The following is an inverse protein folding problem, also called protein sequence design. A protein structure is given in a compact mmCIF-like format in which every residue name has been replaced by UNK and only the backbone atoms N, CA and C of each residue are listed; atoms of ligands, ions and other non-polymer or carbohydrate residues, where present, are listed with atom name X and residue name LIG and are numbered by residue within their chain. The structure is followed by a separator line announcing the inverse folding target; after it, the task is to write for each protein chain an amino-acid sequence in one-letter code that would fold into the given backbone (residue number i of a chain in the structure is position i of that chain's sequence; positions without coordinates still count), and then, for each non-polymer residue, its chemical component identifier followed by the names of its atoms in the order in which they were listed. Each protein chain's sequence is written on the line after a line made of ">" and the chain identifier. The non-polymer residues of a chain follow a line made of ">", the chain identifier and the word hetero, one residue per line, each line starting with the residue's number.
data_IF_811200376641
#
_entry.id   IF_811200376641
#
_cell.length_a   1.000
_cell.length_b   1.000
_cell.length_c   1.000
_cell.angle_alpha   90.00
_cell.angle_beta   90.00
_cell.angle_gamma   90.00
#
_symmetry.space_group_name_H-M   'P 1'
#
loop_
_entity.id
_entity.type
_entity.pdbx_description
1 polymer ?
#
# COMPACT_ATOMS: atom_id res chain seq x y z
N UNK A 1 -27.95 7.74 -13.03
CA UNK A 1 -29.07 6.61 -13.42
C UNK A 1 -28.31 5.82 -12.94
N UNK A 2 -29.17 4.94 -12.33
CA UNK A 2 -28.72 3.58 -11.50
C UNK A 2 -28.11 2.61 -12.73
N UNK A 3 -26.82 2.21 -12.21
CA UNK A 3 -26.02 1.36 -12.36
C UNK A 3 -26.24 0.39 -13.25
N UNK A 4 -27.34 0.01 -12.77
CA UNK A 4 -28.22 -1.55 -13.46
C UNK A 4 -28.72 -0.78 -15.36
N UNK A 5 -29.58 0.26 -14.75
CA UNK A 5 -30.06 0.94 -15.90
C UNK A 5 -29.07 1.21 -16.90
N UNK A 6 -27.90 1.63 -16.92
CA UNK A 6 -26.78 2.16 -17.36
C UNK A 6 -26.22 1.03 -18.04
N UNK A 7 -25.83 0.04 -17.39
CA UNK A 7 -25.77 -1.23 -18.05
C UNK A 7 -25.91 -1.84 -19.12
N UNK A 8 -27.82 -2.04 -18.81
CA UNK A 8 -28.72 -2.74 -19.75
C UNK A 8 -29.10 -1.89 -20.97
N UNK A 9 -28.34 -0.80 -21.01
CA UNK A 9 -28.52 0.40 -22.17
C UNK A 9 -27.38 -0.26 -23.21
N UNK A 10 -26.35 -1.06 -22.66
CA UNK A 10 -25.06 -0.90 -23.48
C UNK A 10 -25.29 -2.42 -24.17
N UNK A 11 -25.34 -3.25 -22.57
CA UNK A 11 -25.04 -5.30 -23.35
C UNK A 11 -26.71 -5.98 -23.51
N UNK A 12 -27.58 -5.12 -23.71
CA UNK A 12 -29.09 -5.41 -24.50
C UNK A 12 -29.25 -6.48 -23.63
N UNK A 13 -28.58 -6.72 -22.26
CA UNK A 13 -29.05 -8.12 -21.22
C UNK A 13 -29.02 -7.77 -20.49
N UNK A 14 -30.18 -7.31 -19.27
CA UNK A 14 -29.79 -6.65 -17.83
C UNK A 14 -29.01 -7.66 -16.93
N UNK A 15 -27.31 -7.08 -16.39
CA UNK A 15 -26.68 -8.72 -15.71
C UNK A 15 -27.79 -8.69 -14.73
N UNK A 16 -28.69 -9.53 -14.16
CA UNK A 16 -28.93 -10.18 -13.12
C UNK A 16 -28.32 -9.80 -12.35
N UNK A 17 -26.99 -8.98 -11.62
CA UNK A 17 -25.92 -9.05 -10.28
C UNK A 17 -26.56 -9.68 -9.34
N UNK A 18 -26.66 -10.57 -9.24
CA UNK A 18 -26.97 -11.79 -8.13
C UNK A 18 -25.42 -11.89 -7.35
N UNK A 19 -24.82 -12.03 -8.08
CA UNK A 19 -23.40 -12.18 -7.96
C UNK A 19 -22.31 -11.91 -8.82
N UNK A 20 -20.92 -11.22 -8.61
CA UNK A 20 -19.52 -11.33 -9.76
C UNK A 20 -18.80 -12.16 -9.34
N UNK A 21 -18.52 -12.96 -10.43
CA UNK A 21 -17.57 -14.13 -10.34
C UNK A 21 -16.12 -13.62 -9.67
N UNK A 22 -15.81 -14.35 -8.43
CA UNK A 22 -14.86 -14.09 -7.50
C UNK A 22 -13.86 -15.30 -8.14
N UNK A 23 -12.39 -15.02 -8.17
CA UNK A 23 -11.38 -16.29 -8.47
C UNK A 23 -11.52 -16.95 -7.37
N UNK A 24 -12.32 -17.38 -6.24
CA UNK A 24 -12.29 -18.51 -5.69
C UNK A 24 -13.17 -19.27 -6.05
N UNK A 25 -14.50 -18.81 -6.99
CA UNK A 25 -15.95 -19.48 -7.55
C UNK A 25 -15.07 -20.19 -8.80
N UNK A 26 -13.73 -19.63 -9.17
CA UNK A 26 -13.51 -20.16 -10.49
C UNK A 26 -12.78 -21.55 -10.43
N UNK A 27 -12.09 -21.27 -8.88
CA UNK A 27 -11.48 -22.73 -8.21
C UNK A 27 -12.41 -23.92 -7.51
N UNK A 28 -13.38 -23.59 -7.02
CA UNK A 28 -14.76 -24.09 -6.78
C UNK A 28 -15.81 -24.79 -7.68
N UNK A 29 -16.20 -23.86 -8.18
CA UNK A 29 -16.83 -24.30 -9.19
C UNK A 29 -17.17 -25.61 -10.36
N UNK A 30 -17.83 -26.62 -10.26
CA UNK A 30 -17.67 -27.02 -11.68
C UNK A 30 -17.50 -26.15 -13.14
N UNK A 31 -16.83 -26.88 -14.18
CA UNK A 31 -16.69 -26.37 -15.54
C UNK A 31 -17.73 -25.70 -16.18
N UNK A 32 -18.97 -26.28 -16.30
CA UNK A 32 -19.89 -25.85 -16.76
C UNK A 32 -20.79 -24.28 -16.12
N UNK A 33 -20.70 -24.67 -14.87
CA UNK A 33 -21.10 -23.54 -13.84
C UNK A 33 -20.15 -22.28 -13.82
N UNK A 34 -19.11 -22.17 -14.35
CA UNK A 34 -18.12 -21.24 -14.47
C UNK A 34 -18.10 -20.81 -15.83
N UNK A 35 -18.47 -21.24 -16.80
CA UNK A 35 -18.60 -21.00 -18.23
C UNK A 35 -19.84 -20.43 -18.51
N UNK A 36 -20.88 -20.80 -17.80
CA UNK A 36 -22.14 -19.82 -17.55
C UNK A 36 -21.77 -18.30 -16.66
N UNK A 37 -21.32 -18.61 -15.79
CA UNK A 37 -20.83 -17.16 -14.85
C UNK A 37 -19.96 -16.38 -15.16
N UNK A 38 -18.81 -17.16 -16.12
CA UNK A 38 -18.14 -16.21 -16.68
C UNK A 38 -18.52 -15.97 -17.87
N UNK A 39 -19.11 -15.97 -18.85
CA UNK A 39 -20.06 -15.53 -20.22
C UNK A 39 -20.02 -14.16 -20.18
N UNK A 40 -20.72 -13.33 -19.27
CA UNK A 40 -20.90 -11.63 -19.18
C UNK A 40 -19.72 -11.43 -19.30
N UNK A 41 -18.76 -11.67 -18.70
CA UNK A 41 -17.65 -10.94 -18.88
C UNK A 41 -16.68 -10.94 -19.38
N UNK A 42 -16.79 -11.72 -20.57
CA UNK A 42 -16.37 -12.19 -21.84
C UNK A 42 -14.63 -11.45 -22.19
N UNK A 43 -13.75 -11.97 -21.13
CA UNK A 43 -12.38 -11.67 -20.37
C UNK A 43 -11.88 -11.90 -19.09
N UNK A 44 -10.85 -10.31 -18.86
CA UNK A 44 -10.61 -10.69 -17.22
C UNK A 44 -11.42 -9.39 -16.85
N UNK A 45 -11.95 -10.17 -15.77
CA UNK A 45 -12.94 -9.63 -14.70
C UNK A 45 -12.91 -8.06 -14.00
N UNK A 46 -10.93 -7.94 -14.07
CA UNK A 46 -10.83 -6.59 -13.97
C UNK A 46 -11.04 -5.73 -15.08
N UNK A 47 -11.45 -5.62 -15.88
CA UNK A 47 -11.50 -4.91 -17.34
C UNK A 47 -12.83 -4.54 -17.27
N UNK A 48 -13.40 -5.82 -16.54
CA UNK A 48 -15.33 -5.55 -16.90
C UNK A 48 -15.40 -4.40 -15.33
N UNK A 49 -15.29 -4.87 -14.52
CA UNK A 49 -15.12 -3.94 -13.44
C UNK A 49 -14.87 -2.39 -13.63
N UNK A 50 -13.34 -2.25 -14.69
CA UNK A 50 -13.15 -0.61 -15.29
C UNK A 50 -13.90 -0.43 -15.58
N UNK A 51 -14.51 -0.93 -16.87
CA UNK A 51 -15.95 -0.89 -17.71
C UNK A 51 -16.92 -0.29 -16.96
N UNK A 52 -17.20 -0.98 -15.81
CA UNK A 52 -18.35 -0.64 -14.90
C UNK A 52 -17.96 0.66 -14.18
N UNK A 53 -17.19 0.47 -13.44
CA UNK A 53 -16.07 1.65 -12.50
C UNK A 53 -16.12 3.36 -13.71
N UNK A 54 -16.39 2.85 -15.17
CA UNK A 54 -15.89 4.31 -15.85
C UNK A 54 -17.62 4.59 -16.00
N UNK A 55 -18.40 3.22 -15.98
CA UNK A 55 -20.10 4.11 -16.14
C UNK A 55 -20.79 4.37 -15.13
N UNK A 56 -20.24 3.95 -14.08
CA UNK A 56 -20.60 4.65 -12.78
C UNK A 56 -21.26 6.21 -12.44
N UNK A 57 -19.31 6.61 -12.77
CA UNK A 57 -18.40 7.75 -12.68
C UNK A 57 -17.81 7.72 -14.03
N UNK A 58 -17.59 8.60 -14.88
CA UNK A 58 -17.15 8.82 -15.97
C UNK A 58 -15.95 10.02 -15.20
N UNK A 59 -15.90 10.85 -14.05
CA UNK A 59 -15.38 11.80 -14.25
C UNK A 59 -13.77 11.69 -13.89
N UNK A 60 -13.55 12.26 -15.54
CA UNK A 60 -11.96 11.81 -15.97
C UNK A 60 -11.03 12.35 -15.04
N UNK A 61 -10.88 13.38 -13.85
CA UNK A 61 -10.58 13.73 -12.91
C UNK A 61 -10.49 13.05 -11.37
N UNK A 62 -11.55 12.30 -11.54
CA UNK A 62 -11.53 11.28 -10.00
C UNK A 62 -10.43 10.19 -9.87
N UNK A 63 -10.37 10.07 -8.79
CA UNK A 63 -9.64 8.79 -7.57
C UNK A 63 -11.18 8.08 -7.63
N UNK A 64 -10.75 6.83 -8.36
CA UNK A 64 -12.03 5.93 -8.42
C UNK A 64 -11.49 4.54 -7.76
N UNK A 65 -12.44 4.15 -6.64
CA UNK A 65 -12.22 2.76 -6.37
C UNK A 65 -13.48 1.60 -6.67
N UNK A 66 -13.36 0.49 -7.20
CA UNK A 66 -14.61 -0.18 -7.22
C UNK A 66 -13.85 -1.57 -6.31
N UNK A 67 -15.24 -2.07 -5.43
CA UNK A 67 -14.91 -2.99 -4.93
C UNK A 67 -15.66 -4.02 -5.32
N UNK A 68 -15.56 -5.15 -5.60
CA UNK A 68 -16.68 -6.62 -5.36
C UNK A 68 -16.26 -7.63 -4.62
N UNK A 69 -16.97 -7.59 -3.81
CA UNK A 69 -16.97 -8.81 -2.74
C UNK A 69 -17.74 -9.98 -2.44
N UNK A 70 -17.58 -11.15 -2.28
CA UNK A 70 -18.29 -12.17 -2.42
C UNK A 70 -18.19 -12.25 -1.00
N UNK A 71 -19.08 -12.88 -0.21
CA UNK A 71 -18.81 -13.20 1.43
C UNK A 71 -19.70 -14.60 1.36
N UNK A 72 -19.09 -15.99 1.92
CA UNK A 72 -20.16 -16.81 1.75
C UNK A 72 -19.77 -17.23 3.45
N UNK A 73 -21.12 -18.20 4.12
CA UNK A 73 -20.79 -18.74 5.10
C UNK A 73 -20.40 -19.54 5.11
N UNK A 74 -19.35 -20.03 6.78
CA UNK A 74 -18.33 -21.68 6.41
C UNK A 74 -19.76 -22.22 7.78
N UNK A 75 -19.82 -23.63 7.24
CA UNK A 75 -20.42 -24.37 8.16
C UNK A 75 -19.95 -26.09 7.62
N UNK A 76 -19.07 -26.38 9.31
CA UNK A 76 -18.97 -25.61 10.52
C UNK A 76 -17.98 -24.44 10.79
N UNK A 77 -18.21 -23.42 11.71
CA UNK A 77 -17.38 -22.54 11.61
C UNK A 77 -15.95 -22.75 12.13
N UNK A 78 -14.59 -22.47 11.90
CA UNK A 78 -13.56 -22.91 11.71
C UNK A 78 -13.31 -21.74 13.11
N UNK A 79 -12.75 -22.51 14.28
CA UNK A 79 -12.48 -21.18 15.27
C UNK A 79 -13.57 -20.36 15.27
N UNK A 80 -13.32 -18.83 15.73
CA UNK A 80 -14.16 -17.85 15.39
C UNK A 80 -14.40 -17.19 13.93
N UNK A 81 -13.91 -18.29 12.72
CA UNK A 81 -14.17 -18.27 11.46
C UNK A 81 -15.80 -18.53 11.06
N UNK A 82 -16.33 -17.38 10.69
CA UNK A 82 -17.65 -17.95 10.63
C UNK A 82 -18.00 -17.60 9.22
N UNK A 83 -17.34 -16.66 8.45
CA UNK A 83 -17.49 -16.54 7.40
C UNK A 83 -16.22 -16.02 6.45
N UNK A 84 -16.17 -16.26 5.20
CA UNK A 84 -15.15 -15.59 4.61
C UNK A 84 -15.50 -14.86 3.44
N UNK A 85 -14.75 -13.99 3.19
CA UNK A 85 -14.93 -13.28 1.57
C UNK A 85 -13.90 -12.76 0.87
N UNK A 86 -14.22 -13.03 -0.19
CA UNK A 86 -12.90 -13.15 -1.64
C UNK A 86 -13.67 -11.71 -2.30
N UNK A 87 -12.92 -10.76 -2.40
CA UNK A 87 -12.79 -9.13 -3.23
C UNK A 87 -12.01 -9.03 -4.61
N UNK A 88 -12.21 -9.11 -5.53
CA UNK A 88 -11.71 -8.33 -6.81
C UNK A 88 -11.49 -6.99 -6.89
N UNK A 89 -10.38 -5.47 -6.70
CA UNK A 89 -10.48 -4.47 -6.19
C UNK A 89 -9.65 -4.13 -7.72
N UNK A 90 -10.61 -2.80 -8.24
CA UNK A 90 -9.83 -1.95 -8.70
C UNK A 90 -9.73 -0.78 -8.65
N UNK A 91 -8.85 -0.25 -8.54
CA UNK A 91 -8.59 1.29 -8.68
C UNK A 91 -7.78 2.18 -9.79
N UNK A 92 -8.47 3.32 -9.72
CA UNK A 92 -7.77 4.22 -10.90
C UNK A 92 -7.38 5.46 -9.81
N UNK A 93 -6.09 5.65 -10.18
CA UNK A 93 -5.46 7.46 -9.88
C UNK A 93 -5.56 8.09 -10.72
N UNK A 94 -5.46 9.13 -10.86
CA UNK A 94 -5.87 10.75 -11.60
C UNK A 94 -4.58 11.53 -10.48
N UNK A 95 -3.16 11.83 -11.43
CA UNK A 95 -2.52 12.35 -10.88
C UNK A 95 -1.56 13.53 -12.01
N UNK A 96 -0.74 13.98 -11.47
CA UNK A 96 -0.27 15.22 -12.07
C UNK A 96 -1.41 16.27 -13.17
N UNK A 97 -1.99 16.69 -13.17
CA UNK A 97 -3.27 17.36 -13.31
C UNK A 97 -2.28 18.78 -13.82
N UNK A 98 -2.24 19.27 -15.00
CA UNK A 98 -1.43 20.33 -15.21
C UNK A 98 -2.53 20.87 -16.22
N UNK A 99 -2.55 22.48 -15.91
CA UNK A 99 -4.06 23.25 -17.12
C UNK A 99 -2.23 23.84 -17.66
N UNK A 100 -2.09 24.41 -18.97
CA UNK A 100 -1.80 24.69 -19.96
C UNK A 100 -2.46 26.08 -19.85
N UNK A 101 -1.83 27.07 -19.61
CA UNK A 101 -1.99 28.67 -19.67
C UNK A 101 -2.56 29.02 -21.13
N UNK A 102 -1.64 28.54 -21.93
CA UNK A 102 -2.21 29.00 -23.43
C UNK A 102 -2.93 28.61 -24.14
N UNK A 103 -3.40 26.96 -23.85
CA UNK A 103 -4.53 26.50 -24.29
C UNK A 103 -5.30 25.85 -23.39
N UNK A 104 -7.11 25.45 -23.96
CA UNK A 104 -7.73 24.86 -22.87
C UNK A 104 -7.29 23.47 -22.51
N UNK A 105 -6.50 23.26 -22.80
CA UNK A 105 -5.87 21.42 -22.71
C UNK A 105 -5.45 21.34 -21.22
N UNK A 106 -6.17 20.09 -20.25
CA UNK A 106 -5.68 19.79 -19.14
C UNK A 106 -4.94 18.49 -19.49
N UNK A 107 -3.62 18.21 -19.04
CA UNK A 107 -2.42 17.47 -18.86
C UNK A 107 -3.08 16.73 -17.56
N UNK A 108 -2.94 15.04 -17.87
CA UNK A 108 -2.87 14.93 -16.86
C UNK A 108 -2.04 12.88 -16.99
N UNK A 109 -1.79 12.48 -15.47
CA UNK A 109 -1.48 10.77 -15.86
C UNK A 109 -3.26 9.71 -15.29
N UNK A 110 -2.77 8.93 -15.77
CA UNK A 110 -3.53 7.98 -15.22
C UNK A 110 -2.83 6.78 -15.01
N UNK A 111 -2.93 6.59 -13.96
CA UNK A 111 -2.57 4.92 -13.66
C UNK A 111 -3.95 3.81 -13.18
N UNK A 112 -4.36 2.58 -13.61
CA UNK A 112 -5.23 1.77 -14.05
C UNK A 112 -4.68 0.75 -12.96
N UNK A 113 -4.92 -0.03 -12.12
CA UNK A 113 -4.38 -1.35 -10.88
C UNK A 113 -5.69 -1.58 -10.53
N UNK A 114 -5.40 -3.14 -10.41
CA UNK A 114 -6.43 -4.50 -9.73
C UNK A 114 -5.41 -5.35 -9.05
N UNK A 115 -6.32 -5.77 -7.83
CA UNK A 115 -5.34 -6.73 -6.82
C UNK A 115 -6.76 -7.82 -5.80
N UNK A 116 -6.44 -8.74 -5.39
CA UNK A 116 -7.48 -9.33 -4.81
C UNK A 116 -7.04 -9.67 -3.79
N UNK A 117 -8.36 -9.49 -2.54
CA UNK A 117 -7.87 -9.25 -1.15
C UNK A 117 -9.21 -10.01 -0.17
N UNK A 118 -8.79 -11.13 0.69
CA UNK A 118 -9.55 -12.03 1.31
C UNK A 118 -10.31 -11.07 2.55
N UNK A 119 -11.53 -12.19 2.96
CA UNK A 119 -11.54 -11.55 4.19
C UNK A 119 -12.15 -12.58 5.19
N UNK A 120 -11.21 -13.28 6.84
CA UNK A 120 -11.81 -14.15 7.60
C UNK A 120 -12.22 -13.44 8.55
N UNK A 121 -13.94 -13.61 8.89
CA UNK A 121 -14.36 -12.97 9.65
C UNK A 121 -15.01 -13.66 10.29
N UNK A 122 -15.82 -13.30 11.43
CA UNK A 122 -16.90 -13.59 12.18
C UNK A 122 -18.52 -12.67 12.25
N UNK A 123 -19.64 -13.41 11.97
CA UNK A 123 -20.79 -12.50 12.09
C UNK A 123 -21.28 -11.19 12.27
N UNK A 124 -20.32 -10.49 13.64
CA UNK A 124 -20.05 -9.47 14.43
C UNK A 124 -19.20 -9.29 13.95
N UNK A 125 -18.26 -8.97 12.81
CA UNK A 125 -17.32 -8.33 12.63
C UNK A 125 -17.24 -8.06 11.41
N UNK A 126 -18.27 -8.38 10.64
CA UNK A 126 -17.99 -8.50 8.93
C UNK A 126 -18.27 -7.12 8.37
N UNK A 127 -19.09 -6.24 8.94
CA UNK A 127 -18.89 -4.72 8.35
C UNK A 127 -17.71 -3.92 9.12
N UNK A 128 -17.26 -4.13 10.01
CA UNK A 128 -16.40 -3.55 10.50
C UNK A 128 -14.83 -3.85 10.06
N UNK A 129 -14.57 -5.05 9.56
CA UNK A 129 -13.40 -6.01 8.64
C UNK A 129 -14.12 -5.12 6.93
N UNK A 130 -14.98 -5.34 6.42
CA UNK A 130 -14.78 -4.58 4.85
C UNK A 130 -14.55 -2.95 5.50
N UNK A 131 -14.74 -2.24 6.13
CA UNK A 131 -14.78 -1.07 6.67
C UNK A 131 -13.23 -0.77 6.59
N UNK A 132 -12.69 -2.08 7.05
CA UNK A 132 -11.48 -1.83 7.38
C UNK A 132 -10.19 -2.42 6.16
N UNK A 133 -10.91 -2.99 5.11
CA UNK A 133 -10.78 -3.26 3.57
C UNK A 133 -10.90 -2.12 3.34
N UNK A 134 -11.63 -1.48 3.06
CA UNK A 134 -11.93 -0.15 2.28
C UNK A 134 -10.78 0.68 2.91
N UNK A 135 -10.89 1.50 4.03
CA UNK A 135 -9.66 2.18 4.24
C UNK A 135 -8.54 1.71 3.80
N UNK A 136 -7.70 0.59 4.37
CA UNK A 136 -6.77 -0.05 3.21
C UNK A 136 -6.44 0.09 2.11
N UNK A 137 -7.05 -0.13 1.46
CA UNK A 137 -7.66 0.05 -0.01
C UNK A 137 -7.00 1.47 -0.57
N UNK A 138 -8.44 2.26 0.11
CA UNK A 138 -8.23 4.09 -0.40
C UNK A 138 -6.62 4.36 0.26
N UNK A 139 -6.07 3.85 0.95
CA UNK A 139 -4.61 3.99 1.76
C UNK A 139 -3.88 4.13 0.97
N UNK A 140 -3.83 2.40 0.48
CA UNK A 140 -2.44 1.80 -0.49
C UNK A 140 -2.75 2.93 -1.87
N UNK A 141 -3.82 2.68 -2.23
CA UNK A 141 -4.01 3.17 -3.42
C UNK A 141 -4.14 5.07 -3.72
N UNK A 142 -5.30 5.43 -2.60
CA UNK A 142 -4.89 7.05 -2.97
C UNK A 142 -3.64 7.99 -2.37
N UNK A 143 -2.74 7.60 -2.40
CA UNK A 143 -1.80 8.04 -1.77
C UNK A 143 -0.07 7.52 -2.36
N UNK A 144 0.61 8.62 -1.95
CA UNK A 144 2.14 8.00 -2.62
C UNK A 144 2.46 7.26 -1.58
N UNK A 145 3.37 6.06 -2.23
CA UNK A 145 3.91 5.12 -1.49
C UNK A 145 4.00 5.56 -0.05
N UNK A 146 4.30 6.65 0.49
CA UNK A 146 4.59 7.32 1.76
C UNK A 146 3.20 8.43 2.37
N UNK A 147 2.47 8.04 3.46
CA UNK A 147 1.46 8.74 3.89
C UNK A 147 1.94 9.75 4.88
N UNK A 148 3.32 9.68 5.56
CA UNK A 148 3.66 10.34 6.46
C UNK A 148 4.81 10.35 6.45
N UNK A 149 5.50 10.99 7.70
CA UNK A 149 7.25 11.15 8.09
C UNK A 149 7.42 11.17 9.38
N UNK A 150 8.32 10.49 10.06
CA UNK A 150 9.08 10.86 11.97
C UNK A 150 9.38 12.18 11.73
N UNK A 151 8.69 12.65 12.61
CA UNK A 151 9.14 14.33 13.27
C UNK A 151 9.90 14.46 13.98
N UNK A 152 10.20 13.63 14.85
CA UNK A 152 10.71 13.17 15.91
C UNK A 152 10.73 12.36 17.11
N UNK A 153 11.57 11.38 17.45
CA UNK A 153 11.56 10.63 18.59
C UNK A 153 11.89 11.15 20.12
N UNK A 154 11.14 10.97 21.06
CA UNK A 154 11.61 11.23 22.40
C UNK A 154 11.31 9.86 23.29
N UNK A 155 12.35 9.12 23.65
CA UNK A 155 12.38 7.96 24.41
C UNK A 155 11.89 7.07 23.49
N UNK A 156 11.13 6.30 23.93
CA UNK A 156 10.02 5.06 23.18
C UNK A 156 9.04 5.74 22.16
N UNK A 157 8.22 6.92 22.10
CA UNK A 157 7.65 7.78 21.57
C UNK A 157 8.22 8.28 20.22
N UNK A 158 7.44 7.85 18.74
CA UNK A 158 8.04 8.41 17.33
C UNK A 158 6.90 9.47 17.63
N UNK A 159 7.00 10.90 17.30
CA UNK A 159 5.96 11.62 16.41
C UNK A 159 5.89 11.45 15.29
N UNK A 160 4.69 11.76 14.57
CA UNK A 160 4.61 11.33 13.34
C UNK A 160 3.76 12.28 12.93
N UNK A 161 4.64 12.94 11.55
CA UNK A 161 4.36 14.19 10.60
C UNK A 161 3.16 13.40 9.77
N UNK A 162 1.73 13.95 9.43
CA UNK A 162 1.03 13.41 8.88
C UNK A 162 0.90 14.18 7.55
N UNK A 163 0.74 13.55 6.19
CA UNK A 163 0.84 14.59 5.18
C UNK A 163 -1.02 15.41 4.88
N UNK A 164 -0.89 16.37 4.46
CA UNK A 164 -2.33 17.46 4.67
C UNK A 164 -3.39 16.37 3.60
N UNK A 165 -4.56 16.46 4.86
CA UNK A 165 -5.64 15.46 4.48
C UNK A 165 -5.42 14.29 5.13
N UNK A 166 -4.40 13.96 5.56
CA UNK A 166 -4.59 12.37 5.86
C UNK A 166 -4.42 11.95 7.17
N UNK A 167 -5.41 11.67 7.97
CA UNK A 167 -5.72 11.26 9.51
C UNK A 167 -5.28 9.73 9.36
N UNK A 168 -4.25 9.42 9.91
CA UNK A 168 -3.96 8.11 10.84
C UNK A 168 -5.13 7.61 11.69
N UNK A 169 -5.67 6.28 11.83
CA UNK A 169 -6.12 5.98 12.71
C UNK A 169 -5.29 5.20 13.69
N UNK A 170 -5.94 5.43 14.93
CA UNK A 170 -5.52 4.38 15.81
C UNK A 170 -4.80 2.88 15.95
N UNK A 171 -4.40 2.57 16.22
CA UNK A 171 -4.02 0.89 15.90
C UNK A 171 -3.16 0.82 14.45
N UNK A 172 -3.25 1.63 13.61
CA UNK A 172 -2.33 1.76 12.23
C UNK A 172 -0.88 0.96 12.16
N UNK A 173 -0.60 0.29 11.74
CA UNK A 173 0.73 -0.42 11.83
C UNK A 173 1.48 0.19 10.36
N UNK A 174 2.55 1.04 10.93
CA UNK A 174 3.40 1.72 10.00
C UNK A 174 4.97 0.84 9.54
N UNK A 175 4.98 0.95 8.71
CA UNK A 175 6.58 0.19 7.84
C UNK A 175 7.67 1.41 8.15
N UNK A 176 8.29 1.72 8.21
CA UNK A 176 9.36 2.70 8.12
C UNK A 176 10.12 2.86 7.22
N UNK A 177 10.65 3.47 6.55
CA UNK A 177 11.74 3.76 5.15
C UNK A 177 12.24 4.79 5.34
N UNK A 178 13.71 4.72 4.63
CA UNK A 178 14.39 5.93 4.78
C UNK A 178 15.01 6.38 3.18
N UNK A 179 14.86 7.43 2.90
CA UNK A 179 15.02 8.07 1.54
C UNK A 179 16.31 9.21 1.77
N UNK A 180 17.23 8.50 0.68
CA UNK A 180 18.24 9.22 -0.12
C UNK A 180 17.98 10.21 -1.42
N UNK A 181 18.79 10.82 -2.09
CA UNK A 181 18.59 11.86 -3.13
C UNK A 181 19.28 11.04 -3.99
N UNK A 182 19.54 10.16 -5.45
CA UNK A 182 20.98 10.40 -6.05
C UNK A 182 21.44 11.87 -6.50
N UNK A 183 22.88 11.13 -6.62
CA UNK A 183 23.88 12.53 -7.14
C UNK A 183 23.83 13.64 -6.16
N UNK A 184 23.01 13.66 -5.39
CA UNK A 184 23.23 14.31 -4.08
C UNK A 184 24.24 14.53 -3.22
N UNK A 185 25.49 15.28 -3.04
CA UNK A 185 26.92 15.25 -2.45
C UNK A 185 26.13 14.99 -0.64
N UNK A 186 24.88 16.08 -0.53
CA UNK A 186 24.93 15.60 0.94
C UNK A 186 24.04 14.37 1.66
N UNK A 187 22.97 14.05 0.63
CA UNK A 187 22.48 12.51 0.96
C UNK A 187 23.63 11.77 0.71
N UNK A 188 24.53 11.75 -0.12
CA UNK A 188 25.24 10.38 -0.03
C UNK A 188 25.80 10.28 0.71
N UNK A 189 26.51 11.43 1.47
CA UNK A 189 27.37 11.47 2.71
C UNK A 189 26.44 11.29 4.17
N UNK A 190 25.61 11.32 3.97
CA UNK A 190 24.48 11.16 4.90
C UNK A 190 23.87 8.98 4.25
N UNK A 191 24.11 9.31 3.50
CA UNK A 191 24.26 7.10 3.24
C UNK A 191 25.30 6.69 3.84
N UNK A 192 26.52 7.17 3.46
CA UNK A 192 27.82 6.40 4.19
C UNK A 192 27.94 6.89 5.37
N UNK A 193 27.46 7.53 6.49
CA UNK A 193 27.27 7.80 7.43
C UNK A 193 26.68 6.74 8.45
N UNK A 194 25.33 6.92 7.90
CA UNK A 194 24.45 5.89 8.02
C UNK A 194 24.87 4.25 8.29
N UNK A 195 25.68 3.90 7.47
CA UNK A 195 26.00 2.76 7.00
C UNK A 195 27.50 2.33 8.31
N UNK A 196 28.52 3.58 7.87
CA UNK A 196 29.51 3.81 9.29
C UNK A 196 28.88 2.95 10.63
N UNK A 197 27.65 3.93 10.68
CA UNK A 197 27.37 4.17 12.37
C UNK A 197 27.06 2.62 12.58
N UNK A 198 26.01 1.92 11.35
CA UNK A 198 25.51 0.60 11.63
C UNK A 198 26.74 -0.13 12.19
N UNK A 199 27.69 -0.62 11.16
CA UNK A 199 28.17 -1.39 11.11
C UNK A 199 29.19 -1.34 12.62
N UNK A 200 29.57 -0.19 12.84
CA UNK A 200 30.00 -0.16 14.28
C UNK A 200 29.59 -0.46 15.47
N UNK A 201 28.26 -0.21 15.27
CA UNK A 201 26.69 -0.71 16.44
C UNK A 201 27.16 -2.31 16.02
N UNK A 202 26.74 -2.97 14.89
CA UNK A 202 27.25 -4.73 14.58
C UNK A 202 28.42 -5.21 15.05
N UNK A 203 29.51 -4.39 15.41
CA UNK A 203 31.06 -5.24 15.48
C UNK A 203 30.94 -5.19 17.41
N UNK A 204 29.83 -4.64 17.67
CA UNK A 204 29.59 -4.37 19.38
C UNK A 204 28.53 -5.24 19.62
N UNK A 205 27.27 -5.56 18.63
CA UNK A 205 26.43 -6.42 19.22
C UNK A 205 26.14 -7.40 17.90
N UNK A 206 26.91 -8.71 17.96
CA UNK A 206 26.58 -9.21 16.71
C UNK A 206 25.56 -9.78 16.40
N UNK A 207 24.73 -9.99 18.02
CA UNK A 207 23.30 -10.76 18.03
C UNK A 207 22.26 -9.72 18.13
N UNK A 208 22.39 -8.67 17.51
CA UNK A 208 21.47 -7.74 17.36
C UNK A 208 20.49 -8.26 15.57
N UNK A 209 19.44 -8.17 15.89
CA UNK A 209 18.59 -8.95 14.58
C UNK A 209 19.15 -8.08 13.42
N UNK A 210 18.84 -6.47 13.31
CA UNK A 210 19.38 -6.02 12.04
C UNK A 210 20.24 -6.40 11.67
N UNK A 211 21.28 -6.55 12.67
CA UNK A 211 22.90 -6.80 11.94
C UNK A 211 22.63 -8.52 11.63
N UNK A 212 21.79 -9.67 12.04
CA UNK A 212 21.60 -10.80 11.18
C UNK A 212 21.12 -10.36 10.11
N UNK A 213 20.13 -10.13 9.77
CA UNK A 213 18.88 -9.47 8.58
C UNK A 213 19.81 -8.80 7.60
N UNK A 214 20.47 -7.92 7.70
CA UNK A 214 21.31 -7.37 6.73
C UNK A 214 23.36 -8.09 6.77
N UNK A 215 23.65 -9.12 7.14
CA UNK A 215 24.34 -9.84 6.84
C UNK A 215 24.68 -10.49 5.27
N UNK A 216 23.61 -10.71 5.23
CA UNK A 216 23.29 -11.33 3.98
C UNK A 216 22.92 -10.96 3.01
N UNK A 217 22.60 -9.23 3.06
CA UNK A 217 22.41 -8.41 1.60
C UNK A 217 23.58 -7.58 0.94
N UNK A 218 23.82 -7.22 0.18
CA UNK A 218 24.95 -6.62 -0.52
C UNK A 218 24.61 -4.66 -0.23
N UNK A 219 23.74 -4.66 1.14
CA UNK A 219 23.38 -3.32 1.17
C UNK A 219 23.89 -3.24 2.86
N UNK A 220 23.67 -2.00 3.45
CA UNK A 220 24.27 -1.72 4.97
C UNK A 220 25.35 -2.42 5.59
N UNK A 221 26.19 -2.85 4.57
CA UNK A 221 27.76 -3.48 4.57
C UNK A 221 29.20 -2.84 3.77
N UNK A 222 29.72 -3.06 4.70
CA UNK A 222 31.27 -2.91 3.72
C UNK A 222 31.28 -2.92 2.46
N UNK A 223 30.58 -3.75 2.05
CA UNK A 223 30.63 -3.58 0.26
C UNK A 223 29.82 -2.32 0.00
N UNK A 224 28.64 -2.22 0.04
CA UNK A 224 28.19 -0.79 -0.85
C UNK A 224 28.68 0.61 0.57
N UNK A 225 29.44 0.63 1.80
CA UNK A 225 30.25 1.69 1.55
C UNK A 225 31.43 1.61 0.79
N UNK A 226 32.16 0.74 0.71
CA UNK A 226 32.96 1.18 -0.06
C UNK A 226 32.82 1.62 -1.54
N UNK A 227 31.59 0.65 -2.14
CA UNK A 227 31.17 1.31 -3.23
C UNK A 227 30.54 2.69 -3.29
N UNK A 228 30.26 3.51 -2.30
CA UNK A 228 29.75 4.51 -2.16
C UNK A 228 31.17 5.39 -2.38
N UNK A 229 31.84 4.86 -1.40
CA UNK A 229 33.52 6.00 -1.20
C UNK A 229 33.95 5.94 -2.86
N UNK A 230 33.99 4.63 -3.24
CA UNK A 230 34.72 4.66 -4.87
C UNK A 230 33.65 5.35 -6.03
N UNK A 231 32.64 6.17 -5.29
CA UNK A 231 31.56 6.57 -6.72
C UNK A 231 30.79 5.76 -7.23
N UNK A 232 31.34 4.24 -7.06
CA UNK A 232 31.02 2.99 -8.16
C UNK A 232 29.48 2.56 -7.70
N UNK A 233 28.90 3.29 -6.55
CA UNK A 233 27.33 2.52 -5.74
C UNK A 233 26.26 3.35 -7.20
N UNK A 234 25.51 2.71 -7.42
CA UNK A 234 24.41 2.95 -8.18
C UNK A 234 23.96 4.52 -7.47
N UNK A 235 23.97 5.19 -6.35
CA UNK A 235 23.33 6.64 -5.61
C UNK A 235 24.15 7.44 -6.26
N UNK A 236 25.68 7.66 -6.68
CA UNK A 236 26.47 8.27 -7.73
C UNK A 236 26.30 8.64 -9.06
N UNK A 237 24.85 7.30 -9.32
CA UNK A 237 24.67 7.49 -11.01
C UNK A 237 23.60 7.45 -11.42
N UNK A 238 22.68 7.52 -10.38
CA UNK A 238 21.49 6.64 -10.79
C UNK A 238 20.88 8.65 -10.88
N UNK A 239 19.32 8.42 -10.81
CA UNK A 239 18.22 9.48 -10.83
C UNK A 239 17.30 9.29 -10.05
N UNK A 240 16.68 10.56 -9.55
CA UNK A 240 15.23 10.68 -8.49
C UNK A 240 15.55 10.38 -6.94
N UNK A 241 15.05 9.19 -6.42
CA UNK A 241 15.06 8.92 -4.54
C UNK A 241 15.48 7.22 -5.07
N UNK A 242 16.12 6.92 -4.24
CA UNK A 242 16.72 5.50 -3.09
C UNK A 242 16.10 5.57 -2.12
N UNK A 243 15.28 4.69 -1.86
CA UNK A 243 14.29 4.25 -0.66
C UNK A 243 14.98 2.72 0.00
N UNK A 244 14.87 2.82 1.04
CA UNK A 244 15.54 1.19 2.13
C UNK A 244 14.64 1.00 2.92
N UNK A 245 14.21 -0.05 3.35
CA UNK A 245 13.17 -0.49 4.32
C UNK A 245 14.31 -0.88 5.66
N UNK A 246 13.63 -0.09 6.99
CA UNK A 246 14.05 -0.07 7.94
C UNK A 246 14.39 -1.57 8.61
N UNK A 247 13.30 -2.18 8.26
CA UNK A 247 13.05 -3.35 9.34
C UNK A 247 12.50 -3.06 10.79
N UNK A 248 11.65 -1.94 10.82
CA UNK A 248 10.73 -1.62 12.08
C UNK A 248 8.99 -1.16 11.66
N UNK A 249 8.41 -1.42 12.91
CA UNK A 249 7.26 -1.02 12.47
C UNK A 249 6.59 -0.54 13.19
N UNK A 250 6.15 0.62 13.42
CA UNK A 250 5.71 1.69 14.37
C UNK A 250 4.00 1.63 14.26
N UNK A 251 3.08 1.37 15.74
CA UNK A 251 2.23 1.13 16.02
C UNK A 251 1.61 2.78 16.22
N UNK A 252 0.23 3.22 15.70
CA UNK A 252 -0.15 4.65 16.19
C UNK A 252 -1.27 4.13 17.38
N UNK A 253 -0.45 5.04 18.49
CA UNK A 253 -1.18 5.23 20.23
C UNK A 253 -2.21 6.22 19.68
N UNK A 254 -2.14 7.16 19.40
CA UNK A 254 -2.68 8.62 19.53
C UNK A 254 -3.20 9.27 18.19
N UNK A 255 -3.74 9.73 17.90
CA UNK A 255 -3.95 10.66 16.80
C UNK A 255 -4.88 12.13 16.76
N UNK A 256 -3.74 13.17 16.55
CA UNK A 256 -4.13 14.66 16.72
C UNK A 256 -4.64 15.22 15.25
N UNK A 257 -5.08 16.45 14.52
CA UNK A 257 -5.18 17.13 13.51
C UNK A 257 -4.46 16.56 12.76
N UNK A 258 -2.90 17.44 12.76
CA UNK A 258 -1.89 17.00 11.99
C UNK A 258 -0.70 16.27 12.01
N UNK A 259 -0.59 15.76 13.62
CA UNK A 259 0.10 14.85 14.15
C UNK A 259 -0.53 13.86 14.95
N UNK A 260 0.56 12.32 14.91
CA UNK A 260 -0.12 11.28 15.58
C UNK A 260 1.15 10.65 15.87
N UNK A 261 0.72 10.42 17.48
CA UNK A 261 1.99 9.44 18.23
C UNK A 261 2.26 7.90 18.14
N UNK A 262 2.90 7.27 17.76
CA UNK A 262 3.44 6.22 17.73
C UNK A 262 4.62 5.34 18.45
N UNK A 263 4.61 4.10 18.39
CA UNK A 263 5.75 3.41 19.45
C UNK A 263 6.12 2.11 18.59
N UNK A 264 7.24 2.10 18.59
CA UNK A 264 8.08 1.21 17.58
C UNK A 264 7.43 -0.43 18.57
N UNK A 265 6.91 -1.09 17.53
CA UNK A 265 6.09 -2.51 17.76
C UNK A 265 7.08 -3.71 17.50
N UNK A 266 7.84 -3.16 16.08
CA UNK A 266 9.19 -4.40 15.69
C UNK A 266 10.49 -3.63 16.07
N UNK A 267 11.55 -4.40 16.57
CA UNK A 267 13.00 -4.07 16.32
C UNK A 267 12.92 -3.06 17.13
N UNK A 268 12.45 -2.34 18.01
CA UNK A 268 12.57 -1.46 19.23
C UNK A 268 13.99 -1.36 19.09
N UNK A 269 14.59 -1.80 19.64
CA UNK A 269 16.40 -1.36 20.01
C UNK A 269 17.23 -2.11 19.44
N UNK A 270 17.03 -1.47 18.01
CA UNK A 270 18.08 -2.57 17.06
C UNK A 270 19.60 -1.62 16.34
N UNK A 271 20.05 -1.87 16.15
CA UNK A 271 21.48 -1.22 15.40
C UNK A 271 21.12 0.03 14.19
N UNK A 272 19.47 -0.37 13.49
CA UNK A 272 19.26 0.92 12.97
C UNK A 272 18.67 1.54 13.64
N UNK A 273 18.83 2.97 13.46
CA UNK A 273 17.97 4.12 14.35
C UNK A 273 17.37 4.88 13.48
N UNK A 274 16.00 4.98 14.06
CA UNK A 274 15.22 6.01 13.28
C UNK A 274 15.28 7.38 13.87
N UNK A 275 15.42 8.04 12.15
CA UNK A 275 15.85 9.56 12.43
C UNK A 275 14.40 10.48 11.92
N UNK A 276 14.35 11.65 11.96
CA UNK A 276 13.56 12.70 11.77
C UNK A 276 13.72 12.13 10.07
N UNK A 277 12.22 12.55 9.60
CA UNK A 277 12.11 12.72 7.79
C UNK A 277 12.47 11.12 7.29
N UNK A 278 12.51 10.16 8.24
CA UNK A 278 12.35 8.70 8.30
C UNK A 278 10.53 8.79 7.16
N UNK A 279 10.38 8.00 6.47
CA UNK A 279 9.62 7.74 5.23
C UNK A 279 8.29 6.36 6.24
N UNK A 280 7.37 7.06 6.16
CA UNK A 280 6.13 6.23 6.76
C UNK A 280 4.98 5.39 5.74
N UNK A 281 4.87 4.24 5.59
CA UNK A 281 4.03 3.65 4.62
C UNK A 281 3.21 2.75 5.18
N UNK A 282 1.67 2.47 5.23
CA UNK A 282 0.78 0.78 5.45
C UNK A 282 1.91 0.13 5.75
N UNK A 283 2.13 -0.54 6.94
CA UNK A 283 2.02 -1.73 6.57
C UNK A 283 1.61 -2.99 6.20
N UNK A 284 1.92 -3.65 5.55
CA UNK A 284 0.77 -5.02 4.65
C UNK A 284 0.01 -6.12 5.32
#
# INVERSE_FOLDING_TARGET
>A
KDVMKAYEEIAQISPDFKTFPTILEAYFLEDSIKEELWKPFNGFVPDTLSKIMNLIDNNQYANQLLISLNIYNIEPAIGNIEKVGAGEIVFRKVFDIKRNNSTTKVEKSVKTSSTQEGINTSNERLIPDIINLISKMIQRYSFDEFIAKIESIKGDKVFIKMQENLSLLKNTELAVMREYTYQEEESIQHRINHIKEFMECCKNNSEDIDCKNFENFDFWGQAEYDELINQDHKLNKGRGKYQTGLNKIIIVKEVYDSIAVGKIIENPNTCIKLLPDDLLKLNK
#
